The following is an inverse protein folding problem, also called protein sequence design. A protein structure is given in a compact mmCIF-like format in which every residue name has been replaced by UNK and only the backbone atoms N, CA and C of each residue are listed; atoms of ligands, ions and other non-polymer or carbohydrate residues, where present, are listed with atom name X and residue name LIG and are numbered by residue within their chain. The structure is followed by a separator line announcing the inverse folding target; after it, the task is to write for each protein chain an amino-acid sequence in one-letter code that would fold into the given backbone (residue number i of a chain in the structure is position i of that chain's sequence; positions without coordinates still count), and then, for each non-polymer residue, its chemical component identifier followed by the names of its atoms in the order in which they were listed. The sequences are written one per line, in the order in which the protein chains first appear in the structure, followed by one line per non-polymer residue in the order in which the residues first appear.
data_IF_841677853802
#
_entry.id   IF_841677853802
#
_cell.length_a   1.000
_cell.length_b   1.000
_cell.length_c   1.000
_cell.angle_alpha   90.00
_cell.angle_beta   90.00
_cell.angle_gamma   90.00
#
_symmetry.space_group_name_H-M   'P 1'
#
loop_
_entity.id
_entity.type
_entity.pdbx_description
1 polymer ?
#
# COMPACT_ATOMS: atom_id res chain seq x y z
N UNK A 1 14.51 -3.48 8.78
CA UNK A 1 15.22 -4.83 8.95
C UNK A 1 14.13 -5.27 8.28
N UNK A 2 14.33 -6.45 7.58
CA UNK A 2 12.88 -7.53 6.37
C UNK A 2 12.51 -8.65 7.40
N UNK A 3 11.60 -8.12 7.83
CA UNK A 3 10.56 -9.27 8.92
C UNK A 3 9.74 -10.24 8.30
N UNK A 4 9.42 -11.40 8.26
CA UNK A 4 8.09 -12.57 7.96
C UNK A 4 7.08 -12.03 8.18
N UNK A 5 6.12 -12.00 7.21
CA UNK A 5 4.80 -11.51 7.43
C UNK A 5 3.24 -12.93 7.37
N UNK A 6 4.49 -13.95 6.42
CA UNK A 6 2.70 -14.66 5.95
C UNK A 6 3.41 -15.83 5.03
N UNK A 7 3.39 -16.42 4.25
CA UNK A 7 3.53 -17.19 3.22
C UNK A 7 4.00 -16.44 2.37
N UNK A 8 5.50 -16.32 1.68
CA UNK A 8 5.92 -15.69 0.19
C UNK A 8 5.49 -14.54 0.72
N UNK A 9 5.74 -13.68 2.05
CA UNK A 9 5.60 -11.96 1.87
C UNK A 9 6.19 -11.78 3.10
N UNK A 10 6.98 -10.66 3.28
CA UNK A 10 7.87 -10.08 4.08
C UNK A 10 7.77 -8.28 3.74
N UNK A 11 7.67 -7.99 5.12
CA UNK A 11 7.61 -6.78 5.61
C UNK A 11 8.65 -6.06 5.63
N UNK A 12 9.06 -4.42 5.92
CA UNK A 12 10.13 -3.89 6.15
C UNK A 12 9.47 -2.37 6.50
N UNK A 13 9.71 -1.46 7.61
CA UNK A 13 9.16 -0.24 8.10
C UNK A 13 10.56 0.24 7.44
N UNK A 14 10.14 1.70 7.23
CA UNK A 14 10.80 2.50 6.45
C UNK A 14 11.22 3.98 7.54
N UNK A 15 11.94 4.89 7.05
CA UNK A 15 12.20 6.07 7.73
C UNK A 15 10.46 6.73 7.68
N UNK A 16 10.53 7.29 8.04
CA UNK A 16 9.24 8.85 8.25
C UNK A 16 9.37 9.76 7.46
N UNK A 17 7.90 9.90 6.30
CA UNK A 17 7.97 10.67 5.49
C UNK A 17 7.28 11.64 6.19
N UNK A 18 7.86 13.19 5.24
CA UNK A 18 6.55 14.50 5.94
C UNK A 18 5.86 14.96 4.49
N UNK A 19 4.99 14.84 4.72
CA UNK A 19 3.50 14.89 4.24
C UNK A 19 2.82 16.55 4.13
N UNK A 20 1.88 17.02 3.54
CA UNK A 20 1.45 18.16 3.52
C UNK A 20 1.08 18.61 5.33
N UNK A 21 1.32 20.21 5.20
CA UNK A 21 0.75 20.35 6.87
C UNK A 21 1.94 20.19 7.34
N UNK A 22 3.01 19.32 7.80
CA UNK A 22 3.80 18.72 8.32
C UNK A 22 3.75 17.72 9.01
N UNK A 23 2.56 16.93 8.54
CA UNK A 23 2.25 15.58 9.14
C UNK A 23 3.54 14.37 8.63
N UNK A 24 3.84 13.77 9.73
CA UNK A 24 4.66 13.10 9.83
C UNK A 24 3.71 11.74 9.51
N UNK A 25 4.36 10.55 8.28
CA UNK A 25 3.85 8.86 8.28
C UNK A 25 4.83 8.24 8.32
N UNK A 26 5.18 6.85 9.24
CA UNK A 26 5.57 5.68 8.75
C UNK A 26 5.39 5.53 7.51
N UNK A 27 6.74 5.22 7.09
CA UNK A 27 5.96 4.21 5.98
C UNK A 27 6.42 2.27 6.38
N UNK A 28 6.21 1.52 5.47
CA UNK A 28 5.94 0.14 4.89
C UNK A 28 6.50 -0.31 3.93
N UNK A 29 7.27 -1.09 3.30
CA UNK A 29 7.02 -1.70 2.54
C UNK A 29 6.47 -3.43 2.43
N UNK A 30 6.43 -4.00 1.30
CA UNK A 30 6.03 -5.58 1.36
C UNK A 30 6.87 -6.00 0.05
N UNK A 31 7.39 -7.15 0.61
CA UNK A 31 8.24 -7.95 -1.02
C UNK A 31 7.08 -9.09 -0.56
N UNK A 32 6.89 -9.55 -1.83
CA UNK A 32 5.80 -10.93 -2.12
C UNK A 32 6.49 -11.36 -3.29
N UNK A 33 6.69 -12.89 -2.74
CA UNK A 33 7.61 -13.42 -3.92
C UNK A 33 6.73 -14.55 -4.83
N UNK A 34 6.21 -14.73 -6.24
CA UNK A 34 5.44 -15.06 -7.16
C UNK A 34 6.57 -16.58 -7.50
N UNK A 35 5.37 -17.41 -8.09
CA UNK A 35 5.79 -18.83 -8.24
C UNK A 35 6.77 -18.92 -9.21
N UNK A 36 6.98 -17.72 -10.05
CA UNK A 36 8.44 -17.94 -10.98
C UNK A 36 9.77 -17.64 -9.66
N UNK A 37 10.03 -17.17 -8.99
CA UNK A 37 10.87 -16.59 -7.70
C UNK A 37 10.91 -15.47 -7.57
N UNK A 38 10.34 -14.66 -8.98
CA UNK A 38 10.86 -13.55 -9.02
C UNK A 38 9.91 -12.36 -8.01
N UNK A 39 10.34 -11.72 -6.84
CA UNK A 39 10.37 -10.43 -6.31
C UNK A 39 8.73 -9.13 -6.73
N UNK A 40 7.83 -9.02 -6.24
CA UNK A 40 7.53 -7.46 -6.07
C UNK A 40 7.42 -7.02 -4.69
N UNK A 41 8.16 -5.74 -5.31
CA UNK A 41 8.06 -4.85 -4.17
C UNK A 41 7.29 -4.03 -4.01
N UNK A 42 5.83 -3.95 -3.14
CA UNK A 42 5.14 -3.06 -3.18
C UNK A 42 5.61 -1.83 -1.87
N UNK A 43 5.65 -0.26 -1.96
CA UNK A 43 5.71 0.33 -1.22
C UNK A 43 7.08 0.86 -0.94
N UNK A 44 7.75 0.87 -2.14
CA UNK A 44 9.46 0.87 -1.53
C UNK A 44 9.79 2.06 -0.32
N UNK A 45 10.79 1.59 0.49
CA UNK A 45 11.21 2.26 1.84
C UNK A 45 12.49 2.45 1.44
N UNK A 46 13.25 3.02 2.19
CA UNK A 46 14.73 4.02 2.27
C UNK A 46 15.59 2.02 1.59
N UNK A 47 16.60 2.30 0.80
CA UNK A 47 16.95 0.95 0.48
C UNK A 47 18.96 1.08 1.03
N UNK A 48 18.83 0.50 2.43
CA UNK A 48 19.67 0.42 3.18
C UNK A 48 20.54 -0.90 2.52
N UNK A 49 22.39 -0.68 2.32
CA UNK A 49 22.86 -2.61 2.04
C UNK A 49 21.86 -3.69 2.54
N UNK A 50 22.30 -3.61 3.88
CA UNK A 50 21.58 -4.48 4.59
C UNK A 50 20.23 -4.79 3.91
N UNK A 51 19.19 -3.89 3.85
CA UNK A 51 17.67 -4.22 3.57
C UNK A 51 18.26 -4.56 1.49
N UNK A 52 19.65 -4.41 0.72
CA UNK A 52 19.47 -4.65 -0.62
C UNK A 52 20.00 -6.28 -0.53
N UNK A 53 20.79 -6.83 0.39
CA UNK A 53 21.05 -8.01 0.98
C UNK A 53 19.98 -8.98 1.11
N UNK A 54 19.02 -8.30 2.23
CA UNK A 54 18.45 -9.27 2.67
C UNK A 54 17.22 -9.72 1.58
N UNK A 55 16.72 -8.92 0.55
CA UNK A 55 16.04 -8.84 -0.38
C UNK A 55 16.57 -9.48 -1.50
N UNK A 56 17.69 -9.31 -1.54
CA UNK A 56 18.42 -10.27 -2.60
C UNK A 56 19.20 -11.57 -2.19
N UNK A 57 18.40 -12.26 -0.71
CA UNK A 57 18.47 -13.71 -0.75
C UNK A 57 16.82 -14.16 -0.87
N UNK A 58 15.67 -13.48 -1.05
CA UNK A 58 14.38 -13.85 -1.51
C UNK A 58 14.57 -14.14 -2.65
N UNK A 59 14.87 -13.66 -3.95
CA UNK A 59 15.16 -13.57 -5.07
C UNK A 59 15.09 -12.56 -5.73
N UNK A 60 15.40 -12.38 -7.46
CA UNK A 60 14.89 -11.51 -8.14
C UNK A 60 14.47 -10.45 -8.14
N UNK A 61 14.42 -8.99 -7.96
CA UNK A 61 13.56 -8.21 -7.70
C UNK A 61 12.59 -8.16 -9.27
N UNK A 62 11.63 -8.38 -9.48
CA UNK A 62 11.20 -8.57 -10.90
C UNK A 62 9.80 -7.12 -11.00
N UNK A 63 9.51 -6.76 -10.03
CA UNK A 63 8.52 -5.58 -10.08
C UNK A 63 8.44 -4.44 -8.99
N UNK A 64 8.62 -3.34 -9.31
CA UNK A 64 8.54 -2.11 -8.15
C UNK A 64 7.36 -1.41 -8.38
N UNK A 65 6.86 -1.36 -7.04
CA UNK A 65 5.34 -1.12 -7.58
C UNK A 65 4.69 0.10 -5.94
N UNK A 66 5.18 1.32 -6.70
CA UNK A 66 4.41 2.57 -5.96
C UNK A 66 2.74 2.51 -5.66
N UNK A 67 2.35 2.34 -4.83
CA UNK A 67 0.99 1.77 -4.88
C UNK A 67 0.09 3.00 -4.97
N UNK A 68 0.55 4.21 -5.09
CA UNK A 68 -0.36 5.61 -5.20
C UNK A 68 0.55 6.46 -5.46
N UNK A 69 0.01 8.27 -5.72
CA UNK A 69 1.21 9.38 -6.26
C UNK A 69 1.60 9.92 -5.09
N UNK A 70 1.25 9.68 -3.80
CA UNK A 70 1.88 9.93 -2.58
C UNK A 70 2.99 9.15 -2.09
N UNK A 71 3.18 7.31 -2.25
CA UNK A 71 4.31 6.77 -2.17
C UNK A 71 5.14 6.43 -2.95
N UNK A 72 5.92 7.37 -3.61
CA UNK A 72 7.33 7.50 -4.02
C UNK A 72 8.45 7.88 -3.93
N UNK A 73 9.19 8.34 -2.95
CA UNK A 73 10.03 8.78 -2.32
C UNK A 73 11.50 8.03 -2.64
N UNK A 74 11.14 6.50 -2.14
CA UNK A 74 12.58 5.88 -2.50
C UNK A 74 12.24 5.19 -3.87
N UNK A 75 10.87 5.29 -4.85
CA UNK A 75 11.48 4.44 -5.99
C UNK A 75 12.36 4.80 -7.01
N UNK A 76 13.32 5.42 -6.71
CA UNK A 76 14.71 6.07 -7.58
C UNK A 76 15.93 5.13 -6.97
N UNK A 77 16.03 5.07 -5.66
CA UNK A 77 17.07 4.17 -4.67
C UNK A 77 16.90 2.59 -5.23
N UNK A 78 15.55 2.15 -5.80
CA UNK A 78 15.36 0.73 -6.04
C UNK A 78 15.71 0.82 -7.26
N UNK A 79 15.06 1.43 -8.16
CA UNK A 79 15.59 1.74 -9.75
C UNK A 79 16.66 1.33 -10.34
N UNK A 80 17.67 1.95 -9.49
CA UNK A 80 19.28 2.45 -9.42
C UNK A 80 19.48 0.70 -9.31
N UNK A 81 19.32 0.53 -7.69
CA UNK A 81 19.70 -1.04 -7.70
C UNK A 81 19.31 -2.06 -8.40
N UNK A 82 17.92 -2.08 -9.30
CA UNK A 82 17.47 -2.96 -9.73
C UNK A 82 17.21 -2.35 -10.97
N UNK A 83 18.18 -2.64 -11.82
CA UNK A 83 18.17 -1.78 -12.89
C UNK A 83 16.90 -2.68 -14.31
N UNK A 84 16.77 -3.72 -13.76
CA UNK A 84 15.99 -4.82 -14.25
C UNK A 84 14.54 -4.91 -14.25
N UNK A 85 14.23 -4.77 -12.90
CA UNK A 85 12.92 -4.67 -12.58
C UNK A 85 12.16 -4.03 -13.39
N UNK A 86 10.85 -4.26 -13.75
CA UNK A 86 9.82 -2.66 -14.28
C UNK A 86 9.04 -2.12 -12.92
N UNK A 87 8.96 -0.71 -13.49
CA UNK A 87 8.17 -0.05 -12.40
C UNK A 87 7.35 0.19 -13.09
N UNK A 88 5.69 -0.68 -12.19
CA UNK A 88 4.42 -0.34 -12.65
C UNK A 88 4.02 0.65 -11.34
N UNK A 89 3.45 1.99 -12.02
CA UNK A 89 3.03 2.89 -11.53
C UNK A 89 1.84 3.43 -11.20
N UNK A 90 0.61 4.23 -10.89
CA UNK A 90 -0.27 4.96 -11.04
C UNK A 90 0.04 5.78 -12.53
N UNK A 91 -0.94 6.11 -13.49
CA UNK A 91 -0.86 6.77 -14.50
C UNK A 91 -0.32 8.71 -13.74
N UNK A 92 -1.03 9.25 -12.58
CA UNK A 92 -1.24 9.98 -11.99
C UNK A 92 0.48 9.87 -11.50
N UNK A 93 1.10 9.80 -10.81
CA UNK A 93 2.42 9.68 -10.63
C UNK A 93 3.84 9.63 -11.35
N UNK A 94 3.23 8.78 -12.87
CA UNK A 94 4.10 9.06 -14.03
C UNK A 94 3.98 10.73 -14.31
N UNK A 95 3.24 11.32 -13.91
CA UNK A 95 2.86 12.87 -14.63
C UNK A 95 3.52 13.87 -13.37
N UNK A 96 3.62 13.34 -12.48
CA UNK A 96 3.93 13.79 -11.18
C UNK A 96 6.10 13.82 -11.28
N UNK A 97 6.50 12.62 -11.37
CA UNK A 97 7.67 11.96 -11.42
C UNK A 97 8.51 11.89 -12.46
N UNK A 98 8.51 13.10 -13.74
CA UNK A 98 9.75 13.03 -14.78
C UNK A 98 10.63 12.32 -14.54
N UNK A 99 11.52 12.23 -13.29
CA UNK A 99 13.08 12.08 -13.02
C UNK A 99 12.78 10.57 -12.99
N UNK A 100 11.71 9.76 -12.61
CA UNK A 100 11.29 7.96 -12.74
C UNK A 100 11.49 7.39 -13.68
N UNK A 101 11.71 6.50 -13.77
CA UNK A 101 11.35 5.15 -15.03
C UNK A 101 9.92 4.84 -14.98
N UNK A 102 8.91 4.35 -15.84
CA UNK A 102 8.25 3.69 -15.61
C UNK A 102 7.88 2.87 -16.43
N UNK A 103 8.00 1.56 -16.31
CA UNK A 103 7.69 0.62 -17.68
C UNK A 103 6.44 -0.08 -17.67
N UNK A 104 5.46 0.65 -17.01
CA UNK A 104 3.87 0.41 -17.66
C UNK A 104 3.25 1.34 -16.32
N UNK A 105 1.88 0.97 -16.41
CA UNK A 105 0.95 1.89 -15.71
C UNK A 105 0.41 0.48 -15.08
N UNK A 106 0.32 0.77 -13.57
CA UNK A 106 -0.21 -0.19 -12.44
C UNK A 106 -1.75 0.21 -12.66
N UNK A 107 -2.74 -0.64 -13.64
CA UNK A 107 -3.85 -0.17 -13.96
C UNK A 107 -4.70 -1.52 -13.57
N UNK A 108 -6.17 -1.53 -13.97
CA UNK A 108 -6.60 -2.44 -13.30
C UNK A 108 -6.54 -3.99 -13.46
N UNK A 109 -5.83 -4.44 -15.02
CA UNK A 109 -5.38 -5.24 -15.15
C UNK A 109 -3.68 -5.85 -14.59
N UNK A 110 -3.63 -6.62 -13.73
CA UNK A 110 -2.28 -6.77 -13.33
C UNK A 110 -1.67 -7.58 -14.25
N UNK A 111 -0.59 -7.42 -14.70
CA UNK A 111 0.54 -8.51 -15.41
C UNK A 111 -0.01 -9.80 -15.36
N UNK A 112 0.20 -10.47 -16.03
CA UNK A 112 0.54 -11.65 -16.25
C UNK A 112 0.72 -12.78 -15.30
N UNK A 113 1.93 -12.78 -14.99
CA UNK A 113 3.07 -13.23 -13.82
C UNK A 113 1.71 -13.37 -12.85
N UNK A 114 1.21 -12.35 -12.61
CA UNK A 114 0.90 -12.08 -10.95
C UNK A 114 -0.74 -13.06 -11.04
N UNK A 115 -1.41 -13.65 -11.93
CA UNK A 115 -2.61 -14.32 -12.33
C UNK A 115 -2.49 -15.33 -11.18
N UNK A 116 -3.42 -15.57 -10.29
CA UNK A 116 -3.77 -16.82 -9.73
C UNK A 116 -2.46 -16.39 -8.17
N UNK A 117 -1.52 -15.13 -8.09
CA UNK A 117 -1.33 -15.09 -7.12
C UNK A 117 -1.41 -13.84 -6.80
N UNK A 118 -1.65 -12.55 -7.08
CA UNK A 118 -1.87 -11.17 -6.20
C UNK A 118 -3.36 -10.88 -7.27
N UNK A 119 -3.98 -10.50 -6.60
CA UNK A 119 -5.38 -9.73 -7.18
C UNK A 119 -5.09 -8.65 -7.18
N UNK A 120 -5.59 -6.84 -7.90
CA UNK A 120 -5.72 -6.04 -8.05
C UNK A 120 -6.81 -5.12 -7.85
N UNK A 121 -7.16 -4.10 -7.70
CA UNK A 121 -8.18 -3.28 -7.70
C UNK A 121 -7.31 -1.95 -7.73
N UNK A 122 -7.92 -1.26 -8.54
CA UNK A 122 -7.73 0.64 -8.61
C UNK A 122 -8.93 0.66 -7.74
N UNK A 123 -8.81 1.84 -6.62
CA UNK A 123 -9.79 2.23 -5.75
C UNK A 123 -9.79 4.05 -6.15
N UNK A 124 -10.65 4.34 -6.88
CA UNK A 124 -10.60 5.85 -7.24
C UNK A 124 -10.49 6.83 -6.40
N UNK A 125 -9.99 8.18 -6.35
CA UNK A 125 -9.60 8.52 -4.83
C UNK A 125 -9.12 10.37 -5.96
N UNK A 126 -10.04 11.27 -5.65
CA UNK A 126 -9.13 12.33 -6.18
C UNK A 126 -8.03 12.92 -4.92
N UNK A 127 -7.74 12.72 -3.93
CA UNK A 127 -6.39 12.94 -3.38
C UNK A 127 -5.60 11.95 -4.17
N UNK A 128 -5.41 10.96 -4.07
CA UNK A 128 -4.22 9.68 -4.61
C UNK A 128 -6.00 8.39 -5.00
N UNK A 129 -5.96 7.84 -6.07
CA UNK A 129 -6.51 6.46 -6.51
C UNK A 129 -5.51 5.54 -6.23
N UNK A 130 -5.50 4.91 -5.40
CA UNK A 130 -4.61 3.97 -4.35
C UNK A 130 -4.89 2.36 -5.17
N UNK A 131 -4.07 1.68 -5.79
CA UNK A 131 -3.94 0.54 -5.91
C UNK A 131 -3.97 -0.80 -4.67
N UNK A 132 -4.87 -1.63 -4.45
CA UNK A 132 -5.59 -2.33 -3.33
C UNK A 132 -5.17 -3.72 -4.09
N UNK A 133 -4.12 -4.41 -3.47
CA UNK A 133 -3.64 -5.87 -3.62
C UNK A 133 -4.34 -6.72 -2.91
N UNK A 134 -4.56 -8.01 -3.10
CA UNK A 134 -4.43 -9.22 -2.04
C UNK A 134 -3.68 -10.28 -2.75
N UNK A 135 -2.54 -10.35 -1.93
CA UNK A 135 -1.80 -11.67 -1.82
C UNK A 135 -2.75 -12.85 -1.19
N UNK A 136 -2.58 -13.83 -2.16
CA UNK A 136 -3.67 -14.81 -2.32
C UNK A 136 -3.09 -15.83 -1.68
N UNK A 137 -1.38 -16.22 -1.82
CA UNK A 137 -0.48 -17.04 -0.48
C UNK A 137 -0.53 -16.94 0.85
N UNK A 138 -0.85 -15.83 1.04
CA UNK A 138 -0.80 -15.12 2.40
C UNK A 138 -2.32 -14.85 3.53
N UNK A 139 -3.52 -15.09 2.14
CA UNK A 139 -4.62 -14.10 2.23
C UNK A 139 -4.23 -12.98 3.03
N UNK A 140 -3.58 -11.91 2.29
CA UNK A 140 -3.70 -10.96 2.98
C UNK A 140 -4.06 -9.42 1.83
N UNK A 141 -4.60 -8.98 2.44
CA UNK A 141 -5.08 -7.58 1.79
C UNK A 141 -4.22 -6.35 2.05
N UNK A 142 -4.36 -5.70 1.21
CA UNK A 142 -3.05 -4.46 1.51
C UNK A 142 -3.20 -3.30 0.83
N UNK A 143 -2.85 -2.36 1.56
CA UNK A 143 -3.71 -0.77 1.48
C UNK A 143 -2.58 -0.01 1.72
N UNK A 144 -2.44 1.02 1.59
CA UNK A 144 -1.42 2.48 1.55
C UNK A 144 -2.25 3.40 2.43
N UNK A 145 -2.89 4.32 1.99
CA UNK A 145 -3.33 6.01 2.40
C UNK A 145 -4.82 5.43 2.73
N UNK A 146 -5.59 4.74 1.60
CA UNK A 146 -6.92 4.76 1.77
C UNK A 146 -7.37 3.78 3.05
N UNK A 147 -6.49 3.21 4.09
CA UNK A 147 -6.67 2.30 4.89
C UNK A 147 -5.96 3.05 5.90
N UNK A 148 -5.58 3.19 7.15
CA UNK A 148 -4.56 3.86 8.15
C UNK A 148 -4.90 3.36 9.68
N UNK A 149 -4.33 3.08 10.50
CA UNK A 149 -4.24 2.55 11.83
C UNK A 149 -2.87 3.43 12.52
N UNK A 150 -3.07 4.66 13.23
CA UNK A 150 -1.89 4.87 13.33
C UNK A 150 -2.05 5.28 14.85
N UNK A 151 -1.25 4.83 16.04
CA UNK A 151 -1.32 5.17 17.13
C UNK A 151 -1.81 6.45 18.01
N UNK A 152 -3.06 6.71 18.80
CA UNK A 152 -3.35 7.62 19.07
C UNK A 152 -2.31 8.78 19.68
N UNK A 153 -0.93 8.44 20.16
CA UNK A 153 0.41 8.81 20.87
C UNK A 153 1.04 9.46 19.63
N UNK A 154 1.02 9.01 18.44
CA UNK A 154 1.84 9.57 16.70
C UNK A 154 2.15 10.55 16.63
N UNK A 155 1.00 11.75 17.21
CA UNK A 155 0.76 13.44 16.83
C UNK A 155 0.61 13.99 17.82
N UNK A 156 0.97 15.32 18.08
CA UNK A 156 1.11 16.08 19.47
C UNK A 156 0.63 17.62 18.88
N UNK A 157 0.20 18.62 19.60
CA UNK A 157 -0.51 20.10 19.39
C UNK A 157 -1.96 19.47 18.10
N UNK A 158 -2.08 20.75 17.62
CA UNK A 158 -2.85 20.73 16.46
C UNK A 158 -2.70 19.56 15.39
N UNK A 159 -1.90 18.96 15.30
CA UNK A 159 -1.82 17.73 14.21
C UNK A 159 -2.53 16.10 14.92
N UNK A 160 -2.43 15.88 16.11
CA UNK A 160 -2.75 15.22 16.99
C UNK A 160 -4.58 15.51 16.64
N UNK A 161 -5.21 17.18 17.13
CA UNK A 161 -6.66 17.34 17.05
C UNK A 161 -7.08 16.93 15.40
N UNK A 162 -6.56 17.10 14.76
CA UNK A 162 -6.49 17.07 13.44
C UNK A 162 -6.84 15.66 12.48
N UNK A 163 -5.49 15.03 13.19
CA UNK A 163 -4.90 13.46 12.64
C UNK A 163 -6.58 12.46 13.33
N UNK A 164 -7.05 12.81 15.10
CA UNK A 164 -8.05 12.43 15.45
C UNK A 164 -9.41 12.49 14.70
N UNK A 165 -9.76 13.86 14.01
CA UNK A 165 -11.16 14.16 13.47
C UNK A 165 -10.95 13.55 12.13
N UNK A 166 -9.83 13.74 11.47
CA UNK A 166 -9.56 12.96 10.12
C UNK A 166 -9.51 11.26 10.22
N UNK A 167 -9.94 11.06 11.15
CA UNK A 167 -9.69 9.26 12.38
C UNK A 167 -8.31 8.35 11.26
N UNK A 168 -7.20 9.40 10.75
CA UNK A 168 -5.37 8.91 10.70
C UNK A 168 -5.49 8.01 11.93
N UNK A 169 -5.81 8.30 13.15
CA UNK A 169 -5.13 7.68 14.54
C UNK A 169 -6.61 7.33 15.06
N UNK A 170 -6.25 6.03 15.87
CA UNK A 170 -7.48 5.29 16.39
C UNK A 170 -6.92 4.23 17.22
N UNK A 171 -8.02 3.36 18.01
CA UNK A 171 -7.40 1.87 18.16
C UNK A 171 -7.70 1.16 17.27
N UNK A 172 -8.84 1.38 16.19
CA UNK A 172 -9.23 1.14 14.73
C UNK A 172 -8.37 1.20 13.42
N UNK A 173 -8.36 0.35 12.66
CA UNK A 173 -7.88 0.88 11.20
C UNK A 173 -9.38 1.60 11.11
N UNK A 174 -9.17 2.68 10.03
CA UNK A 174 -10.13 3.59 9.30
C UNK A 174 -9.87 3.81 8.28
N UNK A 175 -11.00 4.15 7.17
CA UNK A 175 -10.83 5.63 6.11
C UNK A 175 -10.79 6.57 6.93
N UNK A 176 -9.35 7.31 6.14
CA UNK A 176 -9.42 8.92 6.77
C UNK A 176 -10.56 9.75 5.66
N UNK A 177 -11.34 10.60 7.00
CA UNK A 177 -12.44 11.14 6.59
C UNK A 177 -12.08 12.11 5.06
N UNK A 178 -10.97 12.76 5.13
CA UNK A 178 -10.06 13.36 3.93
C UNK A 178 -10.44 12.27 2.31
N UNK A 179 -10.33 11.08 2.98
CA UNK A 179 -10.64 10.30 1.44
C UNK A 179 -11.62 9.94 1.29
N UNK A 180 -12.49 9.77 2.49
CA UNK A 180 -14.02 9.54 2.16
C UNK A 180 -14.74 10.52 1.25
N UNK A 181 -13.95 12.24 1.83
CA UNK A 181 -14.61 13.63 0.75
C UNK A 181 -14.56 13.23 -0.52
N UNK A 182 -13.16 13.07 -0.86
CA UNK A 182 -12.37 12.79 -2.12
C UNK A 182 -12.79 11.71 -2.61
N UNK A 183 -13.55 10.49 -2.24
CA UNK A 183 -14.15 9.98 -3.03
C UNK A 183 -15.08 9.89 -3.84
N UNK A 184 -15.51 10.52 -5.16
CA UNK A 184 -16.46 11.13 -5.79
C UNK A 184 -17.01 10.34 -6.64
N UNK A 185 -16.74 8.81 -7.15
CA UNK A 185 -17.92 8.03 -7.84
C UNK A 185 -18.31 7.36 -6.92
N UNK A 186 -18.93 7.83 -5.70
CA UNK A 186 -19.29 6.31 -5.24
C UNK A 186 -19.84 5.03 -5.27
N UNK A 187 -20.24 5.16 -6.84
CA UNK A 187 -20.93 3.51 -7.27
C UNK A 187 -19.83 3.05 -7.23
N UNK A 188 -18.82 3.01 -8.33
CA UNK A 188 -17.15 2.54 -9.09
C UNK A 188 -16.78 2.50 -7.48
N UNK A 189 -16.87 3.27 -6.37
CA UNK A 189 -16.02 2.79 -5.30
C UNK A 189 -16.99 1.55 -4.61
N UNK A 190 -18.03 1.35 -4.57
CA UNK A 190 -18.76 0.52 -3.79
C UNK A 190 -18.83 -0.54 -4.76
N UNK A 191 -18.58 -0.71 -6.07
CA UNK A 191 -18.48 -2.00 -7.13
C UNK A 191 -16.89 -2.56 -6.30
N UNK A 192 -15.70 -1.42 -6.62
CA UNK A 192 -14.27 -2.01 -5.89
C UNK A 192 -14.26 -2.33 -4.62
N UNK A 193 -14.92 -1.99 -3.50
CA UNK A 193 -15.25 -2.55 -2.70
C UNK A 193 -16.10 -4.05 -2.69
N UNK A 194 -17.23 -4.33 -3.04
CA UNK A 194 -17.82 -5.50 -3.15
C UNK A 194 -16.98 -6.55 -3.38
N UNK A 195 -15.49 -6.49 -4.68
CA UNK A 195 -14.96 -7.48 -4.87
C UNK A 195 -13.48 -7.49 -3.76
N UNK A 196 -12.81 -6.73 -3.03
CA UNK A 196 -12.53 -6.46 -1.75
C UNK A 196 -13.09 -7.40 -0.85
N UNK A 197 -14.34 -7.48 -0.63
CA UNK A 197 -15.17 -8.09 0.02
C UNK A 197 -15.19 -9.37 0.32
N UNK A 198 -15.39 -10.22 -1.03
CA UNK A 198 -15.37 -11.19 -1.47
C UNK A 198 -13.88 -12.26 -1.38
N UNK A 199 -12.69 -11.00 -1.12
CA UNK A 199 -11.23 -11.81 -0.76
C UNK A 199 -11.67 -12.68 0.38
N UNK A 200 -10.95 -13.88 0.69
CA UNK A 200 -10.84 -14.74 1.78
C UNK A 200 -9.31 -13.57 2.28
N UNK A 201 -9.57 -12.72 2.90
CA UNK A 201 -8.77 -11.95 3.77
C UNK A 201 -8.51 -12.51 5.06
N UNK A 202 -7.31 -13.06 5.53
CA UNK A 202 -7.32 -13.60 6.83
C UNK A 202 -5.96 -12.65 7.29
N UNK A 203 -5.51 -11.17 6.77
CA UNK A 203 -4.70 -10.50 7.44
C UNK A 203 -4.33 -9.01 6.27
N UNK A 204 -5.09 -7.82 7.18
CA UNK A 204 -4.98 -6.34 6.55
C UNK A 204 -3.12 -5.73 6.98
N UNK A 205 -2.64 -5.90 5.56
CA UNK A 205 -1.78 -4.70 6.02
C UNK A 205 -1.83 -3.69 5.43
N UNK A 206 -1.25 -2.46 6.42
CA UNK A 206 -1.38 -1.02 5.61
C UNK A 206 0.09 -0.57 5.62
N UNK A 207 0.57 0.37 4.90
CA UNK A 207 1.97 1.02 4.64
C UNK A 207 1.58 1.98 6.28
N UNK A 208 0.74 2.55 6.67
CA UNK A 208 0.50 3.24 7.88
C UNK A 208 0.09 2.66 8.75
N UNK A 209 0.95 2.44 10.28
CA UNK A 209 0.23 2.20 11.32
C UNK A 209 1.04 0.49 11.27
N UNK A 210 -0.17 -0.26 12.50
CA UNK A 210 -0.41 -1.32 12.90
C UNK A 210 -1.08 -2.38 12.05
N UNK A 211 -0.65 -3.51 11.25
CA UNK A 211 -1.60 -4.22 10.22
C UNK A 211 -2.28 -5.30 11.60
N UNK A 212 -3.20 -5.61 10.54
CA UNK A 212 -4.50 -6.32 11.22
C UNK A 212 -4.25 -7.79 10.92
N UNK A 213 -4.22 -8.41 12.24
CA UNK A 213 -3.78 -9.84 12.11
C UNK A 213 -5.27 -10.88 12.31
N UNK A 214 -6.19 -10.44 12.83
CA UNK A 214 -7.26 -11.45 13.48
C UNK A 214 -8.78 -10.38 13.02
N UNK A 215 -9.78 -11.40 12.65
CA UNK A 215 -11.32 -10.38 12.08
C UNK A 215 -10.85 -9.70 10.81
N UNK A 216 -10.02 -9.70 10.14
CA UNK A 216 -9.67 -8.59 9.05
C UNK A 216 -10.98 -8.42 8.22
N UNK A 217 -11.91 -8.95 7.74
CA UNK A 217 -12.63 -9.41 6.76
C UNK A 217 -14.01 -8.16 7.42
N UNK A 218 -14.14 -8.54 9.02
CA UNK A 218 -14.85 -8.06 9.99
C UNK A 218 -14.53 -6.42 9.84
N UNK A 219 -13.20 -6.00 9.95
CA UNK A 219 -12.45 -4.87 10.10
C UNK A 219 -12.66 -4.20 8.62
N UNK A 220 -12.69 -4.70 7.86
CA UNK A 220 -12.49 -3.98 6.52
C UNK A 220 -13.84 -3.44 5.97
N UNK A 221 -15.31 -4.61 6.24
CA UNK A 221 -16.63 -4.01 6.40
C UNK A 221 -16.70 -3.07 7.24
N UNK A 222 -16.23 -2.98 8.51
CA UNK A 222 -16.65 -1.34 9.32
C UNK A 222 -16.21 -0.37 8.86
N UNK A 223 -14.82 -0.39 8.46
CA UNK A 223 -13.49 0.48 7.85
C UNK A 223 -14.30 1.12 6.60
N UNK A 224 -15.25 0.27 5.65
CA UNK A 224 -15.47 1.27 4.77
C UNK A 224 -17.16 0.99 4.65
N UNK A 225 -17.68 1.01 5.77
CA UNK A 225 -18.78 0.92 6.13
C UNK A 225 -19.71 2.26 5.73
N UNK A 226 -19.04 3.07 5.49
CA UNK A 226 -19.26 4.62 4.89
C UNK A 226 -19.38 5.10 3.79
N UNK A 227 -19.57 3.76 3.05
CA UNK A 227 -19.41 3.63 1.45
C UNK A 227 -20.97 2.49 1.24
N UNK A 228 -20.81 1.60 2.32
CA UNK A 228 -22.54 0.95 2.24
C UNK A 228 -23.65 1.34 3.29
N UNK A 229 -23.56 2.45 3.46
CA UNK A 229 -24.49 3.01 4.21
C UNK A 229 -25.45 4.11 3.29
#
# INVERSE_FOLDING_TARGET
MLQDFGTDIWIADGPVVVGGGGFRYPTRMAVMRLADGELVVWSPVSLSLEMRQAVGRLGPVGFIVPPNALHHSFVGEWQEAYPHAKTLAPPTLAEKRADLRFDGALAATAPSSWEGQIDLIIFENAIASEAVLFHRPSGTAIFTDLLQNLPEDWYHGWRALVARLDLMTGPVAEVPRKFRLATRDRTAARASLAKVLEWPTERILMAHGRPILTDARQHLRRAFSWLTR
#
